data_IF_044671276924
#
_entry.id   IF_044671276924
#
_cell.length_a   1.000
_cell.length_b   1.000
_cell.length_c   1.000
_cell.angle_alpha   90.00
_cell.angle_beta   90.00
_cell.angle_gamma   90.00
#
_symmetry.space_group_name_H-M   'P 1'
#
loop_
_entity.id
_entity.type
_entity.pdbx_description
1 polymer ?
#
# COMPACT_ATOMS: atom_id res chain seq x y z
N UNK A 1 -6.19 15.99 36.78
CA UNK A 1 -6.64 14.74 36.63
C UNK A 1 -6.52 14.22 35.58
N UNK A 2 -5.39 13.60 36.03
CA UNK A 2 -4.34 13.25 34.57
C UNK A 2 -4.73 11.73 34.94
N UNK A 3 -5.52 10.87 34.48
CA UNK A 3 -5.61 9.24 34.51
C UNK A 3 -4.94 8.21 34.23
N UNK A 4 -4.52 7.31 34.90
CA UNK A 4 -3.02 6.48 34.43
C UNK A 4 -2.91 5.22 34.04
N UNK A 5 -1.92 4.89 32.78
CA UNK A 5 -1.96 4.07 31.51
C UNK A 5 -2.41 2.73 32.61
N UNK A 6 -3.08 2.32 31.89
CA UNK A 6 -3.61 0.97 32.30
C UNK A 6 -2.40 0.13 31.25
N UNK A 7 -2.09 -0.78 32.63
CA UNK A 7 -1.04 -2.08 32.20
C UNK A 7 -2.14 -3.27 31.45
N UNK A 8 -1.45 -3.74 30.41
CA UNK A 8 -1.67 -5.08 29.99
C UNK A 8 -0.82 -6.25 29.41
N UNK A 9 -0.36 -6.37 31.16
CA UNK A 9 -0.15 -7.89 30.63
C UNK A 9 -0.76 -8.92 30.50
N UNK A 10 -0.25 -10.07 29.37
CA UNK A 10 -0.91 -11.56 28.80
C UNK A 10 0.14 -12.28 28.71
N UNK A 11 -0.24 -13.41 29.58
CA UNK A 11 0.53 -14.38 29.53
C UNK A 11 0.41 -15.19 28.69
N UNK A 12 1.54 -16.75 28.06
CA UNK A 12 1.40 -17.32 27.27
C UNK A 12 0.91 -18.62 27.96
N UNK A 13 0.40 -19.49 26.99
CA UNK A 13 -0.32 -20.80 27.44
C UNK A 13 -0.20 -21.89 25.79
N UNK A 14 1.30 -22.51 25.53
CA UNK A 14 0.93 -24.00 25.56
C UNK A 14 0.04 -24.58 24.37
N UNK A 15 0.40 -25.26 23.37
CA UNK A 15 0.36 -26.88 22.78
C UNK A 15 -0.09 -27.20 21.63
N UNK A 16 0.80 -28.14 21.19
CA UNK A 16 0.27 -28.56 19.80
C UNK A 16 1.44 -29.85 19.81
N UNK A 17 0.57 -30.56 19.72
CA UNK A 17 0.90 -31.98 19.44
C UNK A 17 0.65 -32.81 18.02
N UNK A 18 2.07 -33.68 17.71
CA UNK A 18 2.60 -34.69 16.93
C UNK A 18 1.33 -35.61 16.27
N UNK A 19 1.53 -35.48 15.08
CA UNK A 19 1.15 -37.11 14.34
C UNK A 19 1.76 -37.48 13.09
N UNK A 20 2.47 -38.32 12.99
CA UNK A 20 2.91 -39.74 12.23
C UNK A 20 1.94 -39.80 10.89
N UNK A 21 2.21 -40.62 10.19
CA UNK A 21 1.67 -41.39 9.40
C UNK A 21 2.56 -41.97 8.19
N UNK A 22 2.82 -43.57 8.35
CA UNK A 22 3.61 -44.72 7.68
C UNK A 22 2.61 -44.44 5.94
N UNK A 23 3.18 -44.92 4.78
CA UNK A 23 2.76 -45.66 3.75
C UNK A 23 3.71 -46.60 2.81
N UNK A 24 3.14 -48.16 2.70
CA UNK A 24 3.93 -48.93 1.99
C UNK A 24 2.97 -49.99 0.66
N UNK A 25 3.39 -50.01 -0.30
CA UNK A 25 3.06 -50.83 -1.19
C UNK A 25 3.22 -50.36 -2.64
N UNK A 26 4.32 -51.19 -3.50
CA UNK A 26 4.67 -52.17 -3.84
C UNK A 26 3.46 -52.18 -4.99
N UNK A 27 4.83 -52.55 -6.55
CA UNK A 27 4.47 -53.24 -7.84
C UNK A 27 3.42 -52.84 -8.73
N UNK A 28 3.81 -52.59 -9.71
CA UNK A 28 4.31 -53.88 -10.97
C UNK A 28 4.88 -53.38 -12.20
N UNK A 29 5.90 -54.27 -12.81
CA UNK A 29 6.40 -54.18 -13.76
C UNK A 29 5.46 -53.73 -15.41
N UNK A 30 6.46 -53.38 -16.70
CA UNK A 30 6.75 -54.28 -17.78
C UNK A 30 7.54 -53.29 -18.97
N UNK A 31 7.97 -53.56 -19.61
CA UNK A 31 8.97 -53.31 -20.53
C UNK A 31 9.16 -54.03 -21.74
N UNK A 32 9.17 -54.01 -23.08
CA UNK A 32 10.66 -53.53 -23.77
C UNK A 32 10.35 -52.62 -24.43
N UNK A 33 11.27 -51.31 -25.20
CA UNK A 33 12.72 -51.39 -26.02
C UNK A 33 12.42 -51.69 -27.28
N UNK A 34 12.89 -50.97 -28.18
CA UNK A 34 13.44 -49.60 -28.55
C UNK A 34 13.50 -49.25 -30.23
N UNK A 35 13.57 -48.07 -31.00
CA UNK A 35 14.05 -47.08 -30.39
C UNK A 35 14.11 -46.04 -31.65
N UNK A 36 14.03 -44.50 -31.36
CA UNK A 36 14.65 -43.57 -32.47
C UNK A 36 14.68 -42.65 -31.03
N UNK A 37 16.28 -41.85 -31.34
CA UNK A 37 16.65 -41.07 -30.67
C UNK A 37 15.62 -39.45 -30.88
N UNK A 38 15.55 -39.31 -30.37
CA UNK A 38 14.67 -37.85 -30.05
C UNK A 38 15.09 -37.22 -28.20
N UNK A 39 16.19 -37.22 -27.60
CA UNK A 39 16.43 -36.73 -26.32
C UNK A 39 16.64 -35.63 -26.87
N UNK A 40 15.94 -33.57 -26.84
CA UNK A 40 16.18 -32.49 -26.87
C UNK A 40 15.37 -31.85 -27.46
N UNK A 41 13.45 -32.39 -26.90
CA UNK A 41 12.35 -31.39 -26.26
C UNK A 41 11.82 -31.68 -25.07
N UNK A 42 12.17 -30.45 -24.68
CA UNK A 42 11.73 -29.79 -23.03
C UNK A 42 10.51 -30.74 -22.58
N UNK A 43 10.76 -30.69 -21.25
CA UNK A 43 9.94 -31.59 -20.09
C UNK A 43 9.26 -30.27 -19.71
N UNK A 44 8.25 -29.92 -20.76
CA UNK A 44 7.16 -28.35 -20.03
C UNK A 44 5.94 -29.39 -19.23
N UNK A 45 6.15 -29.16 -18.14
CA UNK A 45 4.93 -29.81 -17.50
C UNK A 45 3.95 -29.16 -17.27
N UNK A 46 2.54 -29.10 -18.14
CA UNK A 46 1.40 -28.49 -17.32
C UNK A 46 0.64 -28.34 -16.31
N UNK A 47 0.85 -26.81 -15.96
CA UNK A 47 0.19 -26.10 -14.48
C UNK A 47 0.59 -25.13 -13.80
N UNK A 48 1.74 -24.53 -13.95
CA UNK A 48 2.33 -23.37 -13.25
C UNK A 48 2.35 -22.32 -14.43
N UNK A 49 1.19 -21.26 -14.31
CA UNK A 49 1.99 -19.77 -15.06
C UNK A 49 3.48 -19.73 -14.84
N UNK A 50 4.58 -19.16 -15.29
CA UNK A 50 5.23 -18.38 -14.72
C UNK A 50 5.46 -17.56 -13.91
N UNK A 51 6.17 -17.34 -12.87
CA UNK A 51 6.18 -16.44 -11.97
C UNK A 51 6.21 -14.94 -12.77
N UNK A 52 6.09 -14.93 -14.40
CA UNK A 52 6.20 -13.43 -14.55
C UNK A 52 4.98 -13.43 -15.23
N UNK A 53 3.94 -14.49 -16.21
CA UNK A 53 2.37 -14.36 -16.34
C UNK A 53 1.61 -14.37 -14.88
N UNK A 54 1.79 -14.66 -14.23
CA UNK A 54 1.16 -14.43 -12.45
C UNK A 54 1.07 -12.87 -12.22
N UNK A 55 2.17 -12.28 -12.30
CA UNK A 55 2.63 -10.62 -11.85
C UNK A 55 1.99 -10.02 -12.87
N UNK A 56 2.14 -10.01 -14.09
CA UNK A 56 1.39 -9.53 -15.00
C UNK A 56 0.10 -9.40 -14.88
N UNK A 57 -0.88 -11.07 -14.75
CA UNK A 57 -2.03 -10.85 -14.12
C UNK A 57 -2.39 -10.04 -13.26
N UNK A 58 -1.69 -10.35 -11.33
CA UNK A 58 -1.91 -9.45 -10.71
C UNK A 58 -2.09 -7.95 -10.65
N UNK A 59 -0.75 -7.26 -11.89
CA UNK A 59 -0.60 -5.95 -12.18
C UNK A 59 -2.19 -5.86 -12.78
N UNK A 60 -2.38 -6.07 -13.58
CA UNK A 60 -3.58 -6.01 -14.43
C UNK A 60 -4.74 -5.66 -14.32
N UNK A 61 -5.22 -6.64 -13.15
CA UNK A 61 -6.19 -6.87 -11.71
C UNK A 61 -5.78 -5.11 -11.04
N UNK A 62 -5.19 -5.29 -10.32
CA UNK A 62 -4.70 -4.18 -9.48
C UNK A 62 -4.80 -2.40 -10.62
N UNK A 63 -4.04 -2.55 -11.31
CA UNK A 63 -4.28 -1.65 -12.30
C UNK A 63 -5.85 -0.89 -12.90
N UNK A 64 -6.47 -2.14 -13.17
CA UNK A 64 -8.08 -2.26 -14.00
C UNK A 64 -8.72 -1.28 -12.21
N UNK A 65 -8.36 -1.96 -11.12
CA UNK A 65 -9.02 -1.71 -9.88
C UNK A 65 -8.79 -0.24 -9.53
N UNK A 66 -7.84 0.03 -9.15
CA UNK A 66 -6.99 1.37 -9.40
C UNK A 66 -7.88 2.92 -10.57
N UNK A 67 -7.97 2.23 -12.02
CA UNK A 67 -8.79 2.94 -12.67
C UNK A 67 -10.06 2.78 -12.39
N UNK A 68 -10.89 1.95 -11.59
CA UNK A 68 -11.99 2.03 -11.54
C UNK A 68 -12.10 2.37 -10.02
N UNK A 69 -11.66 2.89 -9.14
CA UNK A 69 -11.42 3.22 -7.70
C UNK A 69 -11.21 5.40 -8.33
N UNK A 70 -10.07 5.40 -8.57
CA UNK A 70 -9.68 6.57 -8.60
C UNK A 70 -10.40 7.38 -9.78
N UNK A 71 -10.42 6.72 -11.14
CA UNK A 71 -10.88 7.69 -12.07
C UNK A 71 -12.23 7.97 -12.37
N UNK A 72 -13.47 6.32 -12.16
CA UNK A 72 -14.21 6.37 -12.44
C UNK A 72 -15.22 6.12 -11.20
N UNK A 73 -14.97 6.39 -9.69
CA UNK A 73 -15.61 6.50 -8.32
C UNK A 73 -16.50 5.48 -8.62
N UNK A 74 -15.81 4.17 -8.70
CA UNK A 74 -16.72 2.98 -8.77
C UNK A 74 -16.05 1.79 -8.50
N UNK A 75 -15.31 1.36 -7.25
CA UNK A 75 -14.63 0.36 -7.10
C UNK A 75 -15.30 -1.03 -7.69
N UNK A 76 -14.24 -1.71 -7.64
CA UNK A 76 -15.16 -3.03 -8.83
C UNK A 76 -15.13 -4.05 -8.04
N UNK A 77 -14.04 -3.72 -6.91
CA UNK A 77 -13.99 -4.90 -5.49
C UNK A 77 -13.49 -4.01 -4.18
N UNK A 78 -13.94 -4.79 -3.24
CA UNK A 78 -13.81 -4.21 -1.63
C UNK A 78 -12.27 -4.19 -1.13
N UNK A 79 -12.24 -3.69 -0.10
CA UNK A 79 -10.78 -3.23 0.38
C UNK A 79 -9.59 -4.67 0.73
N UNK A 80 -10.38 -5.81 1.28
CA UNK A 80 -9.71 -6.98 1.45
C UNK A 80 -8.95 -7.51 0.45
N UNK A 81 -9.81 -7.36 -1.04
CA UNK A 81 -9.80 -8.15 -2.05
C UNK A 81 -8.56 -7.33 -2.86
N UNK A 82 -8.75 -6.41 -2.48
CA UNK A 82 -7.72 -5.58 -2.88
C UNK A 82 -6.63 -5.08 -2.39
N UNK A 83 -6.21 -5.29 -1.13
CA UNK A 83 -5.28 -5.79 -0.13
C UNK A 83 -4.41 -6.87 -0.29
N UNK A 84 -5.62 -7.67 -0.53
CA UNK A 84 -5.09 -9.23 -0.54
C UNK A 84 -4.11 -9.76 -1.95
N UNK A 85 -4.87 -9.32 -3.11
CA UNK A 85 -4.42 -9.15 -4.36
C UNK A 85 -2.85 -8.01 -4.46
N UNK A 86 -1.97 -6.99 -3.36
CA UNK A 86 -1.69 -6.28 -3.29
C UNK A 86 -0.68 -6.86 -2.94
N UNK A 87 -1.08 -7.61 -1.40
CA UNK A 87 0.15 -8.23 -0.94
C UNK A 87 0.53 -9.57 -1.75
N UNK A 88 -0.37 -10.25 -2.50
CA UNK A 88 0.19 -11.67 -3.41
C UNK A 88 1.23 -10.64 -4.34
N UNK A 89 1.06 -9.67 -4.74
CA UNK A 89 2.20 -9.32 -5.94
C UNK A 89 3.31 -8.88 -5.06
N UNK A 90 3.31 -8.25 -3.76
CA UNK A 90 4.52 -8.01 -2.71
C UNK A 90 5.54 -9.04 -2.75
N UNK A 91 5.03 -10.55 -2.45
CA UNK A 91 5.04 -11.90 -1.90
C UNK A 91 5.94 -11.95 -3.49
N UNK A 92 5.14 -12.22 -4.30
CA UNK A 92 5.73 -12.16 -5.58
C UNK A 92 7.30 -11.89 -6.38
N UNK A 93 6.93 -10.32 -5.84
CA UNK A 93 8.21 -9.73 -5.76
C UNK A 93 9.50 -10.43 -5.13
N UNK A 94 9.01 -10.30 -3.67
CA UNK A 94 10.22 -10.61 -2.97
C UNK A 94 10.44 -12.25 -3.13
N UNK A 95 9.95 -12.73 -3.69
CA UNK A 95 9.99 -14.43 -3.74
C UNK A 95 11.27 -14.67 -5.25
N UNK A 96 10.73 -13.53 -6.13
CA UNK A 96 11.44 -13.64 -7.86
C UNK A 96 12.41 -12.03 -7.80
N UNK A 97 13.84 -11.78 -6.93
CA UNK A 97 14.18 -10.56 -6.96
C UNK A 97 14.30 -10.03 -8.80
N UNK A 98 14.54 -10.85 -9.57
CA UNK A 98 14.77 -10.44 -11.08
C UNK A 98 13.75 -9.92 -11.48
N UNK A 99 12.75 -10.25 -10.82
CA UNK A 99 11.76 -9.52 -11.89
C UNK A 99 11.34 -8.37 -11.48
N UNK A 100 11.06 -7.35 -12.46
CA UNK A 100 11.00 -5.51 -12.28
C UNK A 100 9.38 -5.05 -11.56
N UNK A 101 9.46 -4.56 -10.72
CA UNK A 101 8.33 -4.34 -10.50
C UNK A 101 7.19 -2.77 -11.21
N UNK A 102 6.64 -3.43 -11.74
CA UNK A 102 5.78 -3.22 -12.87
C UNK A 102 4.89 -2.02 -12.43
N UNK A 103 4.45 -1.84 -11.23
CA UNK A 103 3.42 -1.39 -10.74
C UNK A 103 4.14 -0.53 -9.87
N UNK A 104 5.79 -0.51 -8.91
CA UNK A 104 6.23 0.40 -8.90
C UNK A 104 6.93 1.45 -9.45
N UNK A 105 5.35 2.48 -9.75
CA UNK A 105 5.27 3.92 -10.15
C UNK A 105 4.28 4.75 -10.23
N UNK A 106 4.08 5.55 -9.53
CA UNK A 106 3.29 6.79 -9.36
C UNK A 106 1.76 6.26 -8.75
N UNK A 107 1.67 6.07 -7.36
CA UNK A 107 0.30 5.84 -6.44
C UNK A 107 0.06 7.50 -6.83
N UNK A 108 -1.38 7.32 -7.29
CA UNK A 108 -2.60 8.31 -7.77
C UNK A 108 -3.25 7.97 -8.79
N UNK A 109 -4.07 8.22 -9.28
CA UNK A 109 -4.83 8.23 -11.05
C UNK A 109 -4.45 9.62 -11.48
N UNK A 110 -3.49 9.51 -13.08
CA UNK A 110 -3.41 10.57 -13.77
C UNK A 110 -4.76 11.44 -13.47
N UNK A 111 -4.73 12.59 -13.25
CA UNK A 111 -5.79 13.99 -13.19
C UNK A 111 -7.12 13.55 -14.73
N UNK A 112 -8.23 13.60 -13.77
CA UNK A 112 -9.36 13.42 -15.25
C UNK A 112 -9.24 14.33 -16.06
N UNK A 113 -9.66 14.12 -17.08
CA UNK A 113 -10.34 15.00 -18.39
C UNK A 113 -11.34 15.94 -17.98
N UNK A 114 -10.85 17.37 -17.43
CA UNK A 114 -12.10 18.19 -17.35
C UNK A 114 -11.61 19.06 -16.22
N UNK A 115 -10.36 19.30 -14.96
CA UNK A 115 -10.12 19.60 -14.52
C UNK A 115 -8.56 20.40 -14.84
N UNK A 116 -8.17 22.05 -14.56
CA UNK A 116 -6.97 22.47 -14.85
C UNK A 116 -6.10 21.52 -13.27
N UNK A 117 -4.73 21.46 -13.96
CA UNK A 117 -4.08 20.30 -12.95
C UNK A 117 -2.67 21.89 -12.52
N UNK A 118 -2.25 21.35 -11.28
CA UNK A 118 -1.37 22.46 -10.86
C UNK A 118 -0.20 21.58 -9.82
N UNK A 119 0.92 22.11 -9.82
CA UNK A 119 2.10 20.76 -8.99
C UNK A 119 1.67 21.77 -7.62
N UNK A 120 1.92 20.92 -6.76
CA UNK A 120 2.06 21.06 -5.19
C UNK A 120 3.57 21.57 -4.78
N UNK A 121 3.07 22.30 -3.91
CA UNK A 121 4.68 23.42 -3.15
C UNK A 121 5.76 22.00 -2.95
N UNK A 122 5.16 21.33 -2.27
CA UNK A 122 5.84 19.78 -1.52
C UNK A 122 5.06 18.38 -2.32
N UNK A 123 6.12 17.60 -2.77
CA UNK A 123 5.23 16.51 -2.83
C UNK A 123 4.41 15.62 -1.66
N UNK A 124 3.07 15.36 -1.59
CA UNK A 124 2.37 15.07 -0.53
C UNK A 124 2.34 13.61 -0.91
N UNK A 125 3.05 13.29 0.13
CA UNK A 125 3.12 11.43 0.54
C UNK A 125 2.06 10.61 0.82
N UNK A 126 2.11 9.23 0.72
CA UNK A 126 1.35 8.70 1.04
C UNK A 126 2.02 8.00 2.50
N UNK A 127 1.06 7.32 3.23
CA UNK A 127 1.52 6.29 4.83
C UNK A 127 1.50 4.66 4.12
N UNK A 128 2.72 4.15 4.18
CA UNK A 128 2.32 3.18 4.71
C UNK A 128 1.76 2.08 5.71
N UNK A 129 0.86 1.01 5.47
CA UNK A 129 -0.39 0.09 6.21
C UNK A 129 0.70 -0.80 7.07
N UNK A 130 0.49 -0.92 8.76
CA UNK A 130 0.49 -1.71 9.36
C UNK A 130 -0.59 -2.65 10.03
N UNK A 131 -0.16 -4.03 9.97
CA UNK A 131 -1.87 -4.71 10.09
C UNK A 131 -1.82 -5.63 11.28
N UNK A 132 -0.56 -5.98 11.53
CA UNK A 132 -0.03 -6.85 13.07
C UNK A 132 0.92 -5.47 14.26
N UNK A 133 0.07 -6.43 15.44
CA UNK A 133 1.23 -5.63 16.56
C UNK A 133 2.96 -5.75 16.27
N UNK A 134 3.73 -7.09 15.40
CA UNK A 134 4.83 -7.17 15.43
C UNK A 134 5.56 -6.23 14.48
N UNK A 135 4.36 -5.70 13.44
CA UNK A 135 4.87 -4.24 12.49
C UNK A 135 5.05 -3.22 12.92
N UNK A 136 4.24 -2.72 14.19
CA UNK A 136 4.42 -1.47 15.19
C UNK A 136 5.43 -1.71 15.68
N UNK A 137 6.12 -3.09 16.24
CA UNK A 137 6.93 -2.75 17.26
C UNK A 137 8.40 -2.46 16.27
N UNK A 138 8.46 -3.04 14.81
CA UNK A 138 9.20 -3.29 13.69
C UNK A 138 9.51 -1.76 13.19
N UNK A 139 8.54 -1.32 13.01
CA UNK A 139 8.32 0.59 12.86
C UNK A 139 9.00 1.08 13.92
N UNK A 140 8.84 0.92 15.68
CA UNK A 140 9.45 1.51 16.73
C UNK A 140 10.92 1.52 16.61
N UNK A 141 11.16 0.21 16.43
CA UNK A 141 12.79 0.13 16.48
C UNK A 141 13.30 0.48 15.25
N UNK A 142 12.66 0.86 14.05
CA UNK A 142 13.44 1.12 12.91
C UNK A 142 13.34 3.10 13.22
N UNK A 143 12.39 3.58 13.39
CA UNK A 143 11.97 4.90 14.06
C UNK A 143 13.40 5.22 14.86
N UNK A 144 13.42 4.90 16.04
CA UNK A 144 14.50 4.65 16.89
C UNK A 144 16.19 4.43 16.71
N UNK A 145 16.11 3.40 15.88
CA UNK A 145 17.60 3.63 15.22
C UNK A 145 17.74 5.01 13.91
N UNK A 146 16.96 5.34 13.36
CA UNK A 146 16.99 6.49 12.68
C UNK A 146 17.04 7.80 13.12
N UNK A 147 16.52 7.80 14.28
CA UNK A 147 16.79 9.24 15.23
C UNK A 147 17.77 8.98 16.02
N UNK A 148 18.60 7.78 16.31
CA UNK A 148 19.84 7.77 16.93
C UNK A 148 20.06 8.05 18.34
N UNK A 149 18.70 8.13 19.04
CA UNK A 149 18.07 7.96 20.50
C UNK A 149 19.03 7.51 21.48
N UNK A 150 19.27 8.25 22.30
CA UNK A 150 20.35 8.23 23.90
C UNK A 150 19.39 6.65 24.58
N UNK A 151 20.12 6.04 25.26
CA UNK A 151 20.03 4.62 25.47
C UNK A 151 18.75 4.90 26.68
N UNK A 152 17.60 4.53 26.78
CA UNK A 152 16.33 4.71 28.12
C UNK A 152 15.37 6.27 27.20
N UNK A 153 15.52 6.62 26.13
CA UNK A 153 14.52 7.74 25.22
C UNK A 153 13.88 6.92 24.70
N UNK A 154 12.13 7.46 24.34
CA UNK A 154 10.99 6.69 23.70
C UNK A 154 10.97 8.00 23.11
N UNK A 155 10.54 6.89 21.68
CA UNK A 155 10.05 7.95 20.53
C UNK A 155 8.32 8.25 21.19
N UNK A 156 8.06 9.60 21.16
CA UNK A 156 6.35 9.84 21.44
C UNK A 156 5.95 10.40 19.67
N UNK A 157 5.00 9.70 20.07
CA UNK A 157 4.16 9.21 18.67
C UNK A 157 2.34 10.67 19.16
N UNK A 158 2.50 11.02 18.11
CA UNK A 158 0.88 11.42 17.73
C UNK A 158 0.08 10.40 16.80
N UNK A 159 -1.30 9.99 17.72
CA UNK A 159 -1.83 8.62 16.94
C UNK A 159 -3.24 9.76 16.54
N UNK A 160 -3.65 9.72 15.27
CA UNK A 160 -4.58 10.79 14.75
C UNK A 160 -5.60 9.33 13.87
N UNK A 161 -7.23 9.43 14.16
CA UNK A 161 -7.70 8.73 13.23
C UNK A 161 -7.66 8.28 11.92
N UNK A 162 -7.56 7.29 11.41
CA UNK A 162 -7.38 7.48 9.84
C UNK A 162 -8.32 7.72 8.91
N UNK A 163 -8.92 9.00 8.61
CA UNK A 163 -9.56 9.78 7.84
C UNK A 163 -10.25 8.63 6.89
N UNK A 164 -11.27 8.24 6.34
CA UNK A 164 -11.76 7.84 5.04
C UNK A 164 -11.94 8.62 3.91
N UNK A 165 -11.19 9.00 3.14
CA UNK A 165 -11.39 10.28 1.88
C UNK A 165 -10.34 10.31 1.03
N UNK A 166 -10.46 11.63 0.63
CA UNK A 166 -9.59 12.27 -0.33
C UNK A 166 -8.78 13.45 0.29
N UNK A 167 -7.54 13.10 0.05
CA UNK A 167 -6.70 14.03 0.08
C UNK A 167 -6.52 15.40 -0.16
N UNK A 168 -6.73 16.43 0.15
CA UNK A 168 -6.58 18.05 -0.14
C UNK A 168 -5.44 18.70 -0.12
N UNK A 169 -4.94 19.57 -0.65
CA UNK A 169 -4.10 20.78 -0.39
C UNK A 169 -4.79 22.12 -0.69
N UNK A 170 -4.79 22.59 0.84
CA UNK A 170 -5.37 24.14 0.69
C UNK A 170 -4.43 24.96 0.77
N UNK A 171 -4.08 26.38 -0.59
CA UNK A 171 -2.85 27.04 -0.56
C UNK A 171 -3.37 28.33 -0.22
N UNK A 172 -3.32 28.83 1.07
CA UNK A 172 -3.49 30.17 1.53
C UNK A 172 -2.33 31.42 1.11
N UNK A 173 -2.65 32.11 0.32
CA UNK A 173 -1.63 33.52 0.02
C UNK A 173 -2.16 34.94 1.09
N UNK A 174 -1.42 35.37 1.97
CA UNK A 174 -1.69 36.60 2.57
C UNK A 174 -2.89 36.00 4.09
N UNK A 175 -3.04 34.67 4.12
CA UNK A 175 -3.96 33.97 4.75
C UNK A 175 -5.78 34.17 3.91
N UNK A 176 -5.75 34.44 2.99
CA UNK A 176 -6.56 34.05 1.95
C UNK A 176 -6.74 32.84 1.31
N UNK A 177 -7.58 32.46 1.29
CA UNK A 177 -7.44 30.62 0.41
C UNK A 177 -7.69 31.44 -1.14
N UNK A 178 -6.25 30.95 -1.63
CA UNK A 178 -6.03 31.02 -3.37
C UNK A 178 -6.22 29.55 -4.12
N UNK A 179 -6.52 28.12 -3.59
CA UNK A 179 -5.84 27.48 -3.78
C UNK A 179 -6.45 26.13 -3.45
N UNK A 180 -7.22 25.39 -4.30
CA UNK A 180 -7.37 23.69 -3.40
C UNK A 180 -6.99 22.79 -4.29
N UNK A 181 -6.53 22.12 -4.00
CA UNK A 181 -5.89 20.62 -4.97
C UNK A 181 -5.99 19.60 -4.41
N UNK A 182 -6.25 18.90 -5.03
CA UNK A 182 -6.12 16.83 -5.05
C UNK A 182 -5.12 16.33 -4.97
N UNK A 183 -4.67 14.99 -4.19
CA UNK A 183 -3.42 14.64 -4.41
C UNK A 183 -3.17 14.38 -5.33
N UNK A 184 -3.64 13.89 -6.61
CA UNK A 184 -3.05 13.37 -7.56
C UNK A 184 -2.57 12.32 -7.43
N UNK A 185 -0.76 12.38 -8.45
CA UNK A 185 0.03 11.13 -8.01
C UNK A 185 0.91 12.15 -6.85
N UNK A 186 0.45 12.97 -6.42
CA UNK A 186 1.40 13.47 -4.74
C UNK A 186 2.46 14.85 -5.54
N UNK A 187 3.10 14.75 -6.78
CA UNK A 187 3.43 15.94 -6.99
C UNK A 187 2.66 16.66 -8.23
N UNK A 188 1.87 16.35 -8.52
CA UNK A 188 0.48 17.39 -9.70
C UNK A 188 -0.51 16.64 -9.39
N UNK A 189 -1.63 17.74 -8.72
CA UNK A 189 -2.99 17.67 -8.43
C UNK A 189 -3.84 18.62 -8.76
N UNK A 190 -5.69 18.03 -8.98
CA UNK A 190 -6.34 18.86 -10.02
C UNK A 190 -6.81 20.51 -8.97
N UNK A 191 -7.14 21.06 -10.08
CA UNK A 191 -7.66 22.27 -8.90
C UNK A 191 -9.14 22.07 -8.48
N UNK A 192 -9.21 21.96 -7.38
CA UNK A 192 -11.01 21.84 -7.24
C UNK A 192 -11.29 23.13 -6.28
N UNK A 193 -10.36 24.78 -6.11
CA UNK A 193 -11.04 25.49 -5.33
C UNK A 193 -12.53 25.53 -5.41
N UNK A 194 -12.79 25.62 -6.31
CA UNK A 194 -14.72 25.90 -6.34
C UNK A 194 -15.22 24.60 -5.35
N UNK A 195 -14.96 23.54 -5.66
CA UNK A 195 -15.46 22.47 -4.88
C UNK A 195 -15.29 22.23 -3.59
N UNK A 196 -14.03 23.11 -3.24
CA UNK A 196 -13.27 23.42 -1.77
C UNK A 196 -13.96 24.45 -1.08
N UNK A 197 -14.46 25.58 -1.80
CA UNK A 197 -15.65 26.91 -1.58
C UNK A 197 -16.78 26.37 -0.96
N UNK A 198 -17.22 25.46 -1.23
CA UNK A 198 -18.66 24.99 -1.19
C UNK A 198 -18.69 24.09 0.29
N UNK A 199 -17.36 24.36 1.00
CA UNK A 199 -17.48 22.94 2.35
C UNK A 199 -17.30 24.44 3.55
N UNK A 200 -18.22 24.40 4.49
CA UNK A 200 -18.55 25.63 5.17
C UNK A 200 -17.30 25.81 6.32
N UNK A 201 -16.65 24.51 6.08
CA UNK A 201 -16.00 24.67 7.39
C UNK A 201 -14.48 24.91 7.22
N UNK A 202 -14.19 25.08 5.33
CA UNK A 202 -12.71 25.19 5.12
C UNK A 202 -12.76 27.08 5.50
N UNK A 203 -11.89 27.64 6.12
CA UNK A 203 -12.18 29.14 6.36
C UNK A 203 -11.49 29.47 4.81
N UNK A 204 -11.98 30.53 4.51
CA UNK A 204 -12.19 31.75 3.44
C UNK A 204 -10.57 32.67 3.68
N UNK A 205 -10.96 32.79 4.96
CA UNK A 205 -9.72 33.62 5.46
C UNK A 205 -8.77 33.11 6.83
N UNK A 206 -7.51 33.14 6.78
CA UNK A 206 -7.36 32.54 7.96
C UNK A 206 -7.56 34.21 8.92
N UNK A 207 -6.93 33.39 10.69
CA UNK A 207 -6.58 34.37 11.49
C UNK A 207 -5.21 34.39 11.25
N UNK A 208 -4.98 35.44 12.16
CA UNK A 208 -3.14 35.76 11.81
C UNK A 208 -2.51 35.14 13.86
N UNK A 209 -1.45 34.75 13.83
CA UNK A 209 -0.45 34.68 12.83
C UNK A 209 -0.46 33.45 11.52
N UNK A 210 -0.16 34.06 10.63
CA UNK A 210 0.17 33.20 9.37
C UNK A 210 1.47 33.48 8.60
N UNK A 211 1.95 32.43 7.88
CA UNK A 211 2.98 33.28 7.16
C UNK A 211 2.54 33.60 5.55
N UNK A 212 3.65 34.70 4.79
CA UNK A 212 3.27 34.75 3.77
C UNK A 212 2.22 33.80 2.60
N UNK A 213 2.73 32.85 2.45
CA UNK A 213 1.84 31.63 1.91
C UNK A 213 2.57 30.42 2.78
N UNK A 214 0.99 29.91 2.71
CA UNK A 214 0.99 28.53 3.44
C UNK A 214 0.52 27.28 2.55
N UNK A 215 0.84 26.13 2.70
CA UNK A 215 0.13 25.01 2.08
C UNK A 215 -0.60 24.03 2.94
N UNK A 216 -1.77 23.55 3.58
CA UNK A 216 -2.15 22.85 4.55
C UNK A 216 -2.47 21.68 4.26
#
# INVERSE_FOLDING_TARGET
>A
MYGDPVDISMSLCHTIHEFETTGKLMTTKSTPTAGSDLSAITSARPGAASPEVALKRLAGRISAWDHAYHTLDMPAVDDATYDAARREYRALLEANPELDDILATKVGAAPAAGFATGAHTSRMMSLDNIFEEQGLLDFNAAVTAALRLPAGEEVVYCAEPKIDGLSLALTYEAGTLTGARTRGDGDVGEDVLANAMVIPDIPRQLKAPFPDRLEV
#
